data_IF_971268982925
#
_entry.id   IF_971268982925
#
_cell.length_a   1.000
_cell.length_b   1.000
_cell.length_c   1.000
_cell.angle_alpha   90.00
_cell.angle_beta   90.00
_cell.angle_gamma   90.00
#
_symmetry.space_group_name_H-M   'P 1'
#
loop_
_entity.id
_entity.type
_entity.pdbx_description
1 polymer ?
#
# COMPACT_ATOMS: atom_id res chain seq x y z
N UNK A 1 17.03 9.41 14.62
CA UNK A 1 16.51 10.50 14.26
C UNK A 1 14.98 10.47 13.54
N UNK A 2 13.85 11.53 14.39
CA UNK A 2 12.49 11.46 13.64
C UNK A 2 12.50 13.20 13.14
N UNK A 3 11.74 13.08 11.71
CA UNK A 3 11.49 14.14 11.05
C UNK A 3 10.37 14.55 10.50
N UNK A 4 9.41 15.48 10.82
CA UNK A 4 8.04 16.05 10.57
C UNK A 4 8.41 16.85 8.77
N UNK A 5 8.09 15.96 8.06
CA UNK A 5 8.10 16.32 6.42
C UNK A 5 6.57 17.38 6.27
N UNK A 6 5.82 17.30 6.94
CA UNK A 6 4.79 18.23 6.65
C UNK A 6 3.60 17.87 5.60
N UNK A 7 3.17 18.62 4.85
CA UNK A 7 2.63 18.53 3.38
C UNK A 7 3.11 18.31 2.10
N UNK A 8 3.51 17.73 1.04
CA UNK A 8 4.40 17.41 0.48
C UNK A 8 3.90 17.09 -1.35
N UNK A 9 4.24 17.80 -2.27
CA UNK A 9 4.08 17.43 -3.78
C UNK A 9 4.53 16.24 -3.89
N UNK A 10 5.57 16.37 -3.90
CA UNK A 10 6.98 15.30 -3.99
C UNK A 10 7.36 13.57 -3.18
N UNK A 11 5.65 13.08 -3.00
CA UNK A 11 5.27 12.42 -2.32
C UNK A 11 6.37 10.91 -2.89
N UNK A 12 5.63 10.62 -3.90
CA UNK A 12 6.21 9.62 -4.74
C UNK A 12 7.97 9.60 -5.04
N UNK A 13 8.53 10.69 -4.80
CA UNK A 13 10.02 10.72 -4.76
C UNK A 13 10.38 10.50 -3.48
N UNK A 14 9.82 10.43 -2.06
CA UNK A 14 9.93 10.35 -1.07
C UNK A 14 9.89 8.86 -1.05
N UNK A 15 8.68 8.00 -1.51
CA UNK A 15 8.71 6.57 -1.62
C UNK A 15 9.95 5.98 -2.23
N UNK A 16 10.43 6.60 -3.01
CA UNK A 16 11.86 6.03 -3.59
C UNK A 16 12.83 5.94 -3.03
N UNK A 17 13.27 6.93 -2.15
CA UNK A 17 13.63 6.87 -1.23
C UNK A 17 14.00 6.42 0.24
N UNK A 18 12.56 5.59 0.32
CA UNK A 18 12.73 4.89 1.86
C UNK A 18 12.84 3.48 1.89
N UNK A 19 12.89 3.05 2.77
CA UNK A 19 13.36 1.53 2.59
C UNK A 19 11.62 0.43 3.58
N UNK A 20 10.68 1.28 3.70
CA UNK A 20 9.81 0.69 4.31
C UNK A 20 8.33 1.89 4.69
N UNK A 21 7.18 1.41 4.68
CA UNK A 21 6.33 2.09 4.92
C UNK A 21 5.26 1.82 5.68
N UNK A 22 5.56 2.29 7.18
CA UNK A 22 4.73 1.82 7.73
C UNK A 22 3.19 2.96 8.35
N UNK A 23 2.04 1.85 8.35
CA UNK A 23 0.80 2.73 8.80
C UNK A 23 0.30 2.03 10.28
N UNK A 24 0.59 1.90 11.57
CA UNK A 24 0.01 2.17 12.81
C UNK A 24 -1.21 2.55 13.00
N UNK A 25 -2.57 2.58 12.13
CA UNK A 25 -3.74 3.31 12.03
C UNK A 25 -4.98 2.42 13.00
N UNK A 26 -5.07 3.17 13.73
CA UNK A 26 -6.69 2.36 14.62
C UNK A 26 -8.15 2.51 13.84
N UNK A 27 -7.87 3.16 12.37
CA UNK A 27 -9.13 3.36 11.69
C UNK A 27 -8.70 3.98 10.62
N UNK A 28 -8.90 3.10 9.37
CA UNK A 28 -8.86 3.60 7.80
C UNK A 28 -10.38 3.38 6.90
N UNK A 29 -10.52 3.72 6.24
CA UNK A 29 -10.99 3.28 4.94
C UNK A 29 -9.97 2.59 4.16
N UNK A 30 -10.03 2.77 2.75
CA UNK A 30 -9.06 2.18 1.72
C UNK A 30 -8.12 3.26 1.86
N UNK A 31 -6.64 3.60 2.47
CA UNK A 31 -5.72 4.12 2.80
C UNK A 31 -4.92 4.30 1.34
N UNK A 32 -5.03 5.80 0.55
CA UNK A 32 -4.74 5.33 -0.93
C UNK A 32 -2.97 5.77 -1.02
N UNK A 33 -2.66 5.47 0.35
CA UNK A 33 -1.11 6.44 0.65
C UNK A 33 -0.58 4.84 0.57
N UNK A 34 -1.24 4.12 1.43
CA UNK A 34 -0.28 2.57 1.29
C UNK A 34 -0.81 1.95 -0.09
N UNK A 35 -1.63 2.35 -1.11
CA UNK A 35 -1.93 1.76 -2.64
C UNK A 35 -0.34 2.31 -3.02
N UNK A 36 -0.55 4.02 -2.58
CA UNK A 36 0.76 4.22 -3.73
C UNK A 36 2.36 3.82 -3.14
N UNK A 37 2.48 3.36 -1.75
CA UNK A 37 3.59 3.04 -1.67
C UNK A 37 3.78 1.06 -1.91
N UNK A 38 2.54 0.96 -2.00
CA UNK A 38 2.86 -0.80 -2.68
C UNK A 38 3.38 -0.38 -4.16
N UNK A 39 2.97 0.62 -4.69
CA UNK A 39 3.04 0.79 -6.34
C UNK A 39 4.88 1.69 -6.32
N UNK A 40 5.31 1.81 -5.14
CA UNK A 40 6.47 2.50 -5.31
C UNK A 40 7.38 1.33 -5.06
N UNK A 41 6.98 -0.08 -4.96
CA UNK A 41 7.52 -1.36 -4.30
C UNK A 41 8.07 -1.67 -2.77
N UNK A 42 7.39 -0.34 -1.97
CA UNK A 42 7.49 -0.80 -0.74
C UNK A 42 7.50 -2.10 0.10
N UNK A 43 8.07 -2.20 0.92
CA UNK A 43 7.51 -3.23 1.92
C UNK A 43 6.61 -2.13 2.73
N UNK A 44 5.69 -2.84 2.82
CA UNK A 44 4.21 -2.06 3.91
C UNK A 44 3.64 -2.66 4.92
N UNK A 45 3.91 -2.22 6.22
CA UNK A 45 3.33 -2.10 7.20
C UNK A 45 2.32 -1.78 7.75
N UNK A 46 1.49 -2.93 8.47
CA UNK A 46 -0.16 -1.93 7.96
C UNK A 46 -0.82 -2.37 9.59
N UNK A 47 -1.12 -2.01 10.72
CA UNK A 47 -2.07 -2.86 12.03
C UNK A 47 -2.60 -3.31 11.09
N UNK A 48 -3.38 -4.44 12.08
CA UNK A 48 -4.64 -5.23 11.62
C UNK A 48 -6.18 -4.31 12.05
N UNK A 49 -6.07 -2.83 11.94
CA UNK A 49 -7.31 -2.43 11.99
C UNK A 49 -7.47 -1.26 10.48
N UNK A 50 -6.88 -1.76 9.56
CA UNK A 50 -6.53 -1.53 7.98
C UNK A 50 -7.23 -2.79 7.43
N UNK A 51 -8.03 -2.07 6.63
CA UNK A 51 -9.10 -2.96 5.54
C UNK A 51 -7.68 -4.11 4.81
N UNK A 52 -7.68 -5.02 4.92
CA UNK A 52 -7.03 -6.40 4.08
C UNK A 52 -7.27 -5.70 2.31
N UNK A 53 -8.48 -5.30 2.10
CA UNK A 53 -8.72 -5.11 0.67
C UNK A 53 -7.22 -4.10 0.04
N UNK A 54 -6.66 -3.51 0.93
CA UNK A 54 -5.50 -2.63 1.04
C UNK A 54 -4.42 -3.18 -0.07
N UNK A 55 -4.32 -4.55 0.63
CA UNK A 55 -3.22 -5.55 -0.02
C UNK A 55 -3.37 -5.92 -1.72
N UNK A 56 -2.00 -5.60 -2.18
CA UNK A 56 -2.22 -6.11 -4.02
C UNK A 56 -0.68 -6.87 -3.55
N UNK A 57 0.08 -6.37 -2.98
CA UNK A 57 1.49 -7.10 -3.30
C UNK A 57 1.88 -8.51 -2.24
N UNK A 58 2.91 -8.72 -2.63
CA UNK A 58 3.69 -10.23 -1.75
C UNK A 58 4.63 -9.04 -0.50
N UNK A 59 4.06 -7.78 -0.31
CA UNK A 59 5.41 -7.21 0.43
C UNK A 59 4.13 -6.58 1.45
N UNK A 60 3.15 -6.90 2.03
CA UNK A 60 2.23 -6.31 2.94
C UNK A 60 2.43 -7.46 4.35
N UNK A 61 2.63 -7.07 5.09
CA UNK A 61 2.46 -7.31 6.63
C UNK A 61 1.43 -6.37 7.57
N UNK A 62 0.09 -7.56 8.13
CA UNK A 62 -0.37 -6.97 9.13
C UNK A 62 -0.12 -6.98 10.10
N UNK A 63 0.25 -5.87 11.41
CA UNK A 63 0.37 -6.78 13.25
C UNK A 63 -0.69 -6.06 13.73
N UNK A 64 -0.55 -6.80 14.51
CA UNK A 64 -1.83 -6.45 15.46
C UNK A 64 -1.41 -5.07 16.49
N UNK A 65 -2.46 -4.00 16.93
CA UNK A 65 -2.17 -2.63 17.36
C UNK A 65 -1.59 -3.12 18.58
N UNK A 66 -2.46 -4.07 19.66
CA UNK A 66 -2.00 -4.42 20.94
C UNK A 66 -0.78 -5.23 21.00
N UNK A 67 0.08 -5.32 20.02
CA UNK A 67 1.23 -6.01 20.01
C UNK A 67 2.38 -5.41 20.68
N UNK A 68 3.20 -6.09 21.47
CA UNK A 68 4.91 -5.26 22.21
C UNK A 68 5.74 -4.36 21.08
N UNK A 69 5.63 -2.90 21.42
CA UNK A 69 6.21 -2.07 20.38
C UNK A 69 7.79 -2.62 20.09
N UNK A 70 8.56 -3.77 20.97
CA UNK A 70 9.76 -4.77 19.97
C UNK A 70 9.26 -5.03 19.21
N UNK A 71 7.60 -5.76 18.98
CA UNK A 71 7.86 -6.64 18.17
C UNK A 71 7.21 -6.11 16.59
N UNK A 72 6.94 -4.83 16.77
CA UNK A 72 6.52 -3.81 15.85
C UNK A 72 7.38 -3.57 15.59
N UNK A 73 8.85 -2.90 15.98
CA UNK A 73 10.53 -2.86 15.32
C UNK A 73 11.08 -4.38 14.86
N UNK A 74 10.65 -4.89 15.45
CA UNK A 74 11.62 -5.71 15.09
C UNK A 74 10.83 -6.30 13.48
N UNK A 75 9.70 -6.42 12.92
CA UNK A 75 9.13 -6.58 12.26
C UNK A 75 9.02 -5.61 10.78
N UNK A 76 9.38 -4.34 11.59
CA UNK A 76 9.70 -3.12 10.70
C UNK A 76 11.35 -2.80 10.30
N UNK A 77 12.17 -3.47 11.08
CA UNK A 77 13.06 -3.21 11.06
C UNK A 77 13.92 -4.92 9.83
N UNK A 78 13.47 -6.12 10.28
CA UNK A 78 13.11 -6.78 9.10
C UNK A 78 13.02 -6.77 7.78
N UNK A 79 11.91 -5.67 7.70
CA UNK A 79 11.28 -5.36 6.23
C UNK A 79 12.05 -4.48 5.75
N UNK A 80 12.65 -3.48 6.29
CA UNK A 80 13.40 -2.27 5.78
C UNK A 80 14.59 -3.11 5.42
N UNK A 81 15.51 -4.00 5.91
CA UNK A 81 16.70 -4.58 5.96
C UNK A 81 16.75 -5.81 4.21
N UNK A 82 15.22 -5.70 4.02
CA UNK A 82 15.06 -6.74 2.71
C UNK A 82 15.14 -5.77 1.24
N UNK A 83 16.23 -6.01 0.68
CA UNK A 83 16.51 -5.53 -0.42
C UNK A 83 16.08 -5.92 -1.49
N UNK A 84 15.32 -6.84 -1.07
CA UNK A 84 14.77 -7.50 -2.71
C UNK A 84 14.35 -6.39 -3.53
N UNK A 85 14.35 -6.95 -4.96
CA UNK A 85 13.85 -6.16 -6.29
C UNK A 85 12.55 -5.61 -6.15
N UNK A 86 12.95 -4.09 -6.27
CA UNK A 86 11.50 -3.18 -6.18
C UNK A 86 10.28 -3.30 -7.20
N UNK A 87 10.80 -4.12 -8.33
CA UNK A 87 10.02 -4.16 -9.31
C UNK A 87 9.13 -4.94 -9.41
N UNK A 88 7.81 -4.42 -9.65
CA UNK A 88 6.25 -5.48 -9.19
C UNK A 88 5.42 -5.68 -10.75
N UNK A 89 5.83 -6.62 -11.25
CA UNK A 89 4.80 -6.97 -13.03
C UNK A 89 3.55 -7.09 -12.26
N UNK A 90 3.39 -7.40 -10.95
CA UNK A 90 1.90 -7.79 -10.55
C UNK A 90 0.91 -6.47 -10.92
N UNK A 91 1.82 -5.34 -10.67
CA UNK A 91 1.05 -3.84 -10.40
C UNK A 91 0.07 -3.28 -11.43
N UNK A 92 0.80 -4.27 -12.81
CA UNK A 92 -0.13 -3.85 -14.07
C UNK A 92 -1.27 -4.52 -14.09
N UNK A 93 -1.61 -5.32 -13.53
CA UNK A 93 -2.61 -6.23 -13.39
C UNK A 93 -3.97 -5.61 -12.00
N UNK A 94 -2.97 -4.84 -11.50
CA UNK A 94 -3.78 -4.64 -10.17
C UNK A 94 -5.28 -3.89 -10.52
N UNK A 95 -6.25 -4.41 -9.56
CA UNK A 95 -7.58 -2.86 -9.69
C UNK A 95 -7.12 -1.74 -9.21
N UNK A 96 -6.08 -1.53 -8.95
CA UNK A 96 -5.86 -0.20 -8.41
C UNK A 96 -5.04 0.28 -9.44
N UNK A 97 -4.52 -0.27 -10.62
CA UNK A 97 -4.22 0.44 -12.05
C UNK A 97 -5.49 0.95 -12.72
N UNK A 98 -5.11 2.38 -12.53
CA UNK A 98 -6.20 3.52 -13.30
C UNK A 98 -6.62 2.86 -15.11
N UNK A 99 -5.67 2.42 -16.04
CA UNK A 99 -6.35 1.89 -16.96
C UNK A 99 -6.93 0.35 -16.64
N UNK A 100 -6.41 -0.17 -15.78
CA UNK A 100 -7.74 -1.59 -15.77
C UNK A 100 -8.67 -1.21 -14.94
N UNK A 101 -8.93 0.04 -13.90
CA UNK A 101 -10.17 0.28 -13.47
C UNK A 101 -10.86 0.91 -14.45
N UNK A 102 -10.14 1.69 -15.24
CA UNK A 102 -11.35 2.52 -16.30
C UNK A 102 -12.38 1.74 -17.28
N UNK A 103 -11.31 0.05 -17.81
CA UNK A 103 -11.71 -0.55 -18.77
C UNK A 103 -13.14 -1.42 -18.21
N UNK A 104 -12.50 -1.67 -16.74
CA UNK A 104 -13.76 -2.69 -15.75
C UNK A 104 -15.05 -1.84 -15.72
N UNK A 105 -14.98 -0.81 -14.99
CA UNK A 105 -15.91 0.02 -14.88
C UNK A 105 -16.43 0.75 -16.44
N UNK A 106 -16.08 1.04 -17.82
CA UNK A 106 -16.53 0.88 -18.83
C UNK A 106 -17.65 -0.21 -18.88
N UNK A 107 -16.82 -1.72 -18.89
CA UNK A 107 -17.72 -2.33 -19.42
C UNK A 107 -18.79 -3.25 -18.38
N UNK A 108 -18.66 -2.97 -17.10
CA UNK A 108 -19.79 -2.70 -16.02
C UNK A 108 -21.21 -2.04 -17.06
N UNK A 109 -20.85 -0.92 -17.04
CA UNK A 109 -21.86 0.08 -17.47
C UNK A 109 -22.19 -0.48 -19.11
N UNK A 110 -21.81 -0.50 -19.64
CA UNK A 110 -22.20 -1.31 -21.50
C UNK A 110 -22.86 -2.81 -20.90
N UNK A 111 -22.51 -3.46 -19.89
CA UNK A 111 -23.35 -4.68 -18.95
C UNK A 111 -25.03 -4.39 -19.12
N UNK A 112 -24.63 -2.55 -18.41
CA UNK A 112 -26.31 -2.26 -17.64
C UNK A 112 -26.93 -1.80 -18.61
N UNK A 113 -26.27 -1.02 -19.98
CA UNK A 113 -27.04 -0.76 -20.81
C UNK A 113 -27.96 -1.77 -21.62
N UNK A 114 -26.96 -2.77 -21.74
CA UNK A 114 -27.26 -3.76 -22.87
C UNK A 114 -28.71 -4.76 -22.09
N UNK A 115 -29.01 -4.60 -20.92
CA UNK A 115 -29.87 -5.10 -20.03
C UNK A 115 -31.31 -3.79 -20.53
N UNK A 116 -31.50 -3.15 -20.60
CA UNK A 116 -32.31 -2.39 -20.91
C UNK A 116 -32.80 -2.37 -23.18
#
# INVERSE_FOLDING_TARGET
>A
HIRFLGNRADVGELYQAMDVFVMPSLFEGLPVVGVEAQFSGLPCIFSDKVPEEVEFTNKVKFVPLNDEKKAWANIVIAAARDKTNREMPELRNSIFNIEKSATLLTDYYKQLLSRV
#
